data_IF_219437766126
#
_entry.id   IF_219437766126
#
_cell.length_a   1.000
_cell.length_b   1.000
_cell.length_c   1.000
_cell.angle_alpha   90.00
_cell.angle_beta   90.00
_cell.angle_gamma   90.00
#
_symmetry.space_group_name_H-M   'P 1'
#
loop_
_entity.id
_entity.type
_entity.pdbx_description
1 polymer ?
#
# COMPACT_ATOMS: atom_id res chain seq x y z
N UNK A 1 8.07 -100.29 -26.56
CA UNK A 1 6.49 -99.70 -27.03
C UNK A 1 5.53 -99.47 -25.93
N UNK A 2 4.52 -98.55 -25.81
CA UNK A 2 3.45 -97.71 -26.94
C UNK A 2 4.32 -96.24 -26.60
N UNK A 3 3.91 -95.15 -27.21
CA UNK A 3 2.98 -93.89 -27.22
C UNK A 3 3.41 -92.89 -26.47
N UNK A 4 4.10 -91.57 -27.47
CA UNK A 4 4.31 -90.54 -26.80
C UNK A 4 2.98 -89.67 -26.35
N UNK A 5 3.18 -88.65 -25.45
CA UNK A 5 1.96 -87.78 -25.24
C UNK A 5 2.44 -86.21 -26.76
N UNK A 6 1.70 -86.11 -27.29
CA UNK A 6 2.02 -85.12 -28.34
C UNK A 6 2.50 -83.76 -27.75
N UNK A 7 3.54 -83.06 -28.41
CA UNK A 7 3.91 -81.30 -28.37
C UNK A 7 2.57 -80.54 -28.56
N UNK A 8 2.17 -80.11 -27.53
CA UNK A 8 1.18 -78.90 -28.03
C UNK A 8 1.74 -77.86 -28.10
N UNK A 9 1.65 -76.52 -29.02
CA UNK A 9 2.33 -75.76 -28.63
C UNK A 9 1.58 -74.71 -27.59
N UNK A 10 2.32 -74.02 -26.61
CA UNK A 10 1.99 -73.29 -25.76
C UNK A 10 1.43 -71.99 -26.60
N UNK A 11 -0.11 -71.64 -26.28
CA UNK A 11 -0.31 -70.74 -26.96
C UNK A 11 0.11 -69.57 -26.17
N UNK A 12 0.98 -68.74 -26.55
CA UNK A 12 1.74 -67.52 -25.82
C UNK A 12 0.85 -66.61 -26.34
N UNK A 13 -0.43 -66.28 -26.17
CA UNK A 13 -1.53 -64.65 -26.14
C UNK A 13 0.16 -63.73 -25.83
N UNK A 14 0.35 -63.33 -27.22
CA UNK A 14 1.27 -63.08 -27.13
C UNK A 14 0.76 -61.07 -27.02
N UNK A 15 -0.15 -60.42 -26.85
CA UNK A 15 -0.89 -59.26 -26.34
C UNK A 15 0.42 -58.05 -27.47
N UNK A 16 -0.50 -58.02 -28.40
CA UNK A 16 0.00 -57.09 -29.58
C UNK A 16 -0.62 -55.66 -29.53
N UNK A 17 0.12 -55.10 -27.86
CA UNK A 17 -0.80 -53.82 -27.59
C UNK A 17 0.06 -52.95 -26.61
N UNK A 18 0.40 -51.52 -27.25
CA UNK A 18 1.25 -50.97 -25.61
C UNK A 18 0.67 -50.81 -24.63
N UNK A 19 1.57 -50.82 -23.65
CA UNK A 19 0.69 -50.81 -21.98
C UNK A 19 0.29 -49.54 -21.41
N UNK A 20 -1.13 -49.58 -20.75
CA UNK A 20 -1.74 -48.63 -20.25
C UNK A 20 -0.61 -47.43 -20.08
N UNK A 21 0.09 -47.37 -19.48
CA UNK A 21 1.03 -46.25 -18.29
C UNK A 21 2.59 -46.26 -19.80
N UNK A 22 2.58 -45.13 -20.56
CA UNK A 22 3.98 -45.03 -21.41
C UNK A 22 4.51 -43.80 -20.72
N UNK A 23 6.00 -43.69 -20.92
CA UNK A 23 6.64 -42.07 -20.83
C UNK A 23 5.83 -41.10 -21.87
N UNK A 24 5.71 -41.15 -23.23
CA UNK A 24 4.81 -39.93 -23.65
C UNK A 24 3.39 -40.37 -23.41
N UNK A 25 3.02 -38.97 -24.07
CA UNK A 25 1.57 -38.92 -24.55
C UNK A 25 0.65 -39.78 -25.43
N UNK A 26 0.00 -41.06 -24.94
CA UNK A 26 -0.86 -41.79 -25.47
C UNK A 26 -2.06 -41.28 -26.32
N UNK A 27 -1.91 -41.36 -27.53
CA UNK A 27 -3.10 -41.06 -28.35
C UNK A 27 -4.15 -41.27 -27.95
N UNK A 28 -5.21 -40.72 -27.90
CA UNK A 28 -6.86 -41.40 -26.86
C UNK A 28 -7.85 -41.67 -28.24
N UNK A 29 -7.98 -43.27 -28.06
CA UNK A 29 -9.50 -43.69 -28.71
C UNK A 29 -10.16 -42.47 -28.87
N UNK A 30 -10.38 -42.28 -30.52
CA UNK A 30 -11.49 -41.23 -31.23
C UNK A 30 -12.83 -40.60 -29.70
N UNK A 31 -13.32 -41.53 -29.59
CA UNK A 31 -15.00 -41.54 -28.81
C UNK A 31 -14.29 -40.81 -27.31
N UNK A 32 -12.96 -41.06 -26.93
CA UNK A 32 -12.77 -40.76 -25.94
C UNK A 32 -11.96 -39.16 -26.08
N UNK A 33 -11.27 -38.78 -26.75
CA UNK A 33 -10.79 -37.45 -27.58
C UNK A 33 -12.57 -36.57 -27.31
N UNK A 34 -13.48 -37.31 -28.37
CA UNK A 34 -14.98 -36.60 -27.88
C UNK A 34 -15.31 -36.13 -26.48
N UNK A 35 -15.04 -37.32 -25.38
CA UNK A 35 -15.51 -37.23 -24.47
C UNK A 35 -14.66 -36.02 -23.72
N UNK A 36 -13.47 -35.79 -23.64
CA UNK A 36 -12.70 -34.91 -23.23
C UNK A 36 -13.07 -33.70 -23.62
N UNK A 37 -13.57 -33.49 -24.93
CA UNK A 37 -13.52 -32.00 -25.43
C UNK A 37 -15.10 -31.69 -24.65
N UNK A 38 -16.09 -32.41 -24.44
CA UNK A 38 -17.65 -32.64 -24.41
C UNK A 38 -16.86 -31.54 -22.48
N UNK A 39 -16.40 -32.43 -21.87
CA UNK A 39 -16.13 -32.16 -20.32
C UNK A 39 -15.46 -31.28 -20.29
N UNK A 40 -14.96 -30.24 -20.91
CA UNK A 40 -13.73 -28.77 -21.16
C UNK A 40 -15.06 -28.22 -20.25
N UNK A 41 -13.84 -27.48 -19.17
CA UNK A 41 -14.81 -26.84 -17.79
C UNK A 41 -15.10 -25.12 -18.83
N UNK A 42 -16.69 -24.72 -19.21
CA UNK A 42 -16.54 -23.40 -19.51
C UNK A 42 -17.07 -22.75 -18.24
N UNK A 43 -15.89 -21.59 -18.22
CA UNK A 43 -16.57 -20.66 -16.58
C UNK A 43 -17.78 -19.87 -17.51
N UNK A 44 -18.79 -19.44 -16.21
CA UNK A 44 -19.82 -18.67 -16.57
C UNK A 44 -19.27 -17.59 -17.21
N UNK A 45 -19.78 -16.92 -18.05
CA UNK A 45 -19.72 -15.71 -18.94
C UNK A 45 -20.08 -14.43 -18.08
N UNK A 46 -19.66 -13.72 -17.58
CA UNK A 46 -20.35 -12.37 -16.46
C UNK A 46 -20.64 -11.26 -17.75
N UNK A 47 -22.05 -11.00 -17.35
CA UNK A 47 -23.36 -10.68 -18.00
C UNK A 47 -22.61 -8.97 -18.49
N UNK A 48 -22.06 -8.44 -17.51
CA UNK A 48 -21.27 -7.38 -17.61
C UNK A 48 -19.82 -7.19 -17.41
N UNK A 49 -18.89 -6.97 -17.97
CA UNK A 49 -17.65 -7.01 -17.86
C UNK A 49 -17.46 -6.35 -16.62
N UNK A 50 -16.40 -6.65 -16.34
CA UNK A 50 -15.72 -6.17 -14.37
C UNK A 50 -15.83 -3.84 -14.20
N UNK A 51 -15.32 -3.65 -16.23
CA UNK A 51 -15.25 -2.33 -15.83
C UNK A 51 -16.44 -1.83 -15.85
N UNK A 52 -17.78 -2.19 -16.13
CA UNK A 52 -18.92 -1.88 -15.71
C UNK A 52 -19.60 -1.72 -14.59
N UNK A 53 -19.35 -2.47 -13.55
CA UNK A 53 -19.66 -3.00 -12.35
C UNK A 53 -18.79 -1.85 -11.34
N UNK A 54 -19.38 -1.04 -10.49
CA UNK A 54 -19.63 -0.05 -9.66
C UNK A 54 -18.42 -0.93 -9.05
N UNK A 55 -16.89 -0.11 -8.70
CA UNK A 55 -16.13 -0.57 -8.01
C UNK A 55 -17.02 -0.73 -6.39
N UNK A 56 -16.57 -1.98 -5.89
CA UNK A 56 -16.81 -2.19 -4.38
C UNK A 56 -16.52 -1.28 -3.69
N UNK A 57 -17.31 0.00 -3.57
CA UNK A 57 -17.05 1.06 -2.60
C UNK A 57 -16.55 0.50 -1.60
N UNK A 58 -15.20 0.58 -1.37
CA UNK A 58 -14.35 0.12 0.10
C UNK A 58 -15.30 0.84 1.17
N UNK A 59 -16.01 -0.35 1.90
CA UNK A 59 -16.99 0.02 2.81
C UNK A 59 -16.44 0.95 3.32
N UNK A 60 -17.08 2.12 4.10
CA UNK A 60 -16.97 2.50 4.92
C UNK A 60 -16.27 3.14 5.83
N UNK A 61 -14.83 2.51 5.75
CA UNK A 61 -14.33 1.67 7.18
C UNK A 61 -14.19 2.85 8.66
N UNK A 62 -14.98 2.64 9.32
CA UNK A 62 -14.96 3.41 10.76
C UNK A 62 -13.76 4.31 10.73
N UNK A 63 -13.64 5.87 11.24
CA UNK A 63 -12.85 6.43 11.03
C UNK A 63 -11.90 5.64 12.25
N UNK A 64 -10.43 5.17 11.85
CA UNK A 64 -9.69 5.08 12.37
C UNK A 64 -9.23 5.16 13.73
N UNK A 65 -9.22 4.96 14.99
CA UNK A 65 -9.31 5.36 16.35
C UNK A 65 -7.73 6.32 16.36
N UNK A 66 -6.53 5.94 16.18
CA UNK A 66 -5.35 6.44 15.54
C UNK A 66 -5.39 7.81 14.82
N UNK A 67 -6.23 7.53 13.79
CA UNK A 67 -6.51 9.08 12.58
C UNK A 67 -7.50 10.15 13.42
N UNK A 68 -8.11 9.87 14.51
CA UNK A 68 -8.82 10.75 15.28
C UNK A 68 -8.03 11.11 16.02
N UNK A 69 -7.44 10.24 17.24
CA UNK A 69 -6.73 10.59 17.98
C UNK A 69 -5.60 12.13 17.27
N UNK A 70 -5.04 11.54 16.13
CA UNK A 70 -3.91 12.52 15.57
C UNK A 70 -4.68 13.80 15.21
N UNK A 71 -5.54 13.92 14.78
CA UNK A 71 -6.54 14.80 14.10
C UNK A 71 -6.76 16.03 15.29
N UNK A 72 -6.85 15.32 16.44
CA UNK A 72 -7.72 15.95 18.16
C UNK A 72 -6.08 16.82 18.52
N UNK A 73 -4.90 15.71 18.35
CA UNK A 73 -3.42 16.33 18.70
C UNK A 73 -3.26 17.35 17.40
N UNK A 74 -3.52 17.59 16.10
CA UNK A 74 -3.46 18.67 15.42
C UNK A 74 -4.60 20.08 16.22
N UNK A 75 -5.39 19.82 16.37
CA UNK A 75 -6.41 20.85 16.64
C UNK A 75 -6.11 21.20 17.90
N UNK A 76 -5.52 20.67 19.21
CA UNK A 76 -4.84 21.14 20.53
C UNK A 76 -3.60 21.82 20.29
N UNK A 77 -2.80 21.09 18.83
CA UNK A 77 -1.38 22.01 18.68
C UNK A 77 -1.82 23.48 17.93
N UNK A 78 -2.70 23.57 17.44
CA UNK A 78 -3.70 24.78 16.56
C UNK A 78 -3.80 25.83 17.70
N UNK A 79 -4.52 25.27 18.79
CA UNK A 79 -5.65 26.04 19.46
C UNK A 79 -4.47 26.56 20.69
N UNK A 80 -3.60 25.97 21.29
CA UNK A 80 -2.61 26.33 22.49
C UNK A 80 -1.60 27.45 22.15
N UNK A 81 -0.82 27.61 20.89
CA UNK A 81 -0.53 28.07 20.69
C UNK A 81 -1.19 29.28 19.59
N UNK A 82 -0.61 30.74 20.30
CA UNK A 82 -0.43 31.65 19.59
C UNK A 82 0.07 32.23 18.44
N UNK A 83 1.52 31.54 17.91
CA UNK A 83 2.31 31.75 16.66
C UNK A 83 2.10 29.99 16.04
N UNK A 84 2.21 30.04 14.47
CA UNK A 84 1.97 29.03 14.20
C UNK A 84 2.52 29.08 12.38
N UNK A 85 4.34 28.21 12.36
CA UNK A 85 4.84 28.71 11.18
C UNK A 85 4.52 27.30 10.44
N UNK A 86 4.39 27.10 9.21
CA UNK A 86 4.36 26.27 8.09
C UNK A 86 5.70 26.19 7.44
N UNK A 87 6.64 25.58 7.50
CA UNK A 87 7.96 25.32 6.82
C UNK A 87 8.06 24.13 5.83
N UNK A 88 8.50 23.90 4.99
CA UNK A 88 9.09 23.03 3.97
C UNK A 88 10.54 22.48 4.68
N UNK A 89 10.69 21.24 4.33
CA UNK A 89 12.29 20.91 4.91
C UNK A 89 12.64 19.30 3.71
N UNK A 90 13.57 20.03 3.25
CA UNK A 90 14.28 19.72 2.43
C UNK A 90 15.58 18.50 3.05
N UNK A 91 15.53 17.30 2.58
CA UNK A 91 16.29 16.02 2.79
C UNK A 91 17.71 16.54 3.41
N UNK A 92 17.74 16.26 4.68
CA UNK A 92 19.09 16.50 5.80
C UNK A 92 18.95 15.55 6.50
N UNK A 93 20.25 15.32 6.88
CA UNK A 93 20.78 14.08 7.87
C UNK A 93 19.58 14.15 9.24
N UNK A 94 19.57 13.09 10.35
CA UNK A 94 18.96 12.96 11.24
C UNK A 94 19.64 13.75 12.58
N UNK A 95 20.75 14.24 12.45
CA UNK A 95 21.83 14.71 13.46
C UNK A 95 21.59 16.58 13.35
N UNK A 96 21.45 17.07 12.47
CA UNK A 96 20.96 18.27 11.73
C UNK A 96 19.74 18.47 12.52
N UNK A 97 18.79 17.71 11.87
CA UNK A 97 17.31 17.92 12.17
C UNK A 97 17.44 18.04 14.05
N UNK A 98 18.17 16.91 14.78
CA UNK A 98 18.20 17.02 16.36
C UNK A 98 18.65 18.46 16.82
N UNK A 99 19.73 18.59 16.36
CA UNK A 99 20.39 20.33 16.43
C UNK A 99 19.22 21.24 16.39
N UNK A 100 19.03 21.36 14.80
CA UNK A 100 17.52 22.59 15.10
C UNK A 100 16.45 22.05 15.86
N UNK A 101 16.14 21.36 16.30
CA UNK A 101 14.84 21.08 17.17
C UNK A 101 15.74 21.44 18.94
N UNK A 102 16.92 21.19 19.06
CA UNK A 102 17.39 21.27 20.32
C UNK A 102 17.72 23.30 20.67
N UNK A 103 18.26 23.76 19.29
CA UNK A 103 17.54 25.59 19.17
C UNK A 103 16.33 26.08 19.19
N UNK A 104 15.67 26.13 18.61
CA UNK A 104 14.44 26.09 18.50
C UNK A 104 13.99 25.32 19.94
N UNK A 105 14.12 24.45 20.60
CA UNK A 105 13.43 24.48 21.82
C UNK A 105 14.28 25.64 22.99
N UNK A 106 15.41 25.88 22.82
CA UNK A 106 15.73 27.12 23.54
C UNK A 106 15.06 28.66 23.65
N UNK A 107 14.30 28.45 22.52
CA UNK A 107 13.40 29.52 22.46
C UNK A 107 12.07 29.54 22.50
N UNK A 108 11.63 28.52 23.08
CA UNK A 108 10.06 27.86 23.22
C UNK A 108 9.35 27.51 22.06
N UNK A 109 9.80 27.27 21.40
CA UNK A 109 9.82 26.84 20.26
C UNK A 109 9.55 25.35 19.78
N UNK A 110 8.44 24.75 19.83
CA UNK A 110 8.30 23.31 19.38
C UNK A 110 8.16 23.11 17.36
N UNK A 111 8.98 21.94 17.63
CA UNK A 111 8.50 21.49 16.19
C UNK A 111 7.68 19.74 16.50
N UNK A 112 6.46 20.41 15.20
CA UNK A 112 5.93 19.16 14.85
C UNK A 112 5.67 18.83 13.81
N UNK A 113 5.90 17.35 13.22
CA UNK A 113 5.64 16.88 12.39
C UNK A 113 4.03 16.01 12.06
N UNK A 114 3.73 16.56 10.85
CA UNK A 114 2.27 15.84 11.08
C UNK A 114 2.18 15.52 9.58
N UNK A 115 1.41 14.53 9.05
CA UNK A 115 0.93 14.01 7.75
C UNK A 115 -0.45 14.80 7.20
N UNK A 116 -0.18 15.08 6.08
CA UNK A 116 -0.89 16.12 4.94
C UNK A 116 -1.79 15.15 5.12
N UNK A 117 -2.71 14.46 4.95
CA UNK A 117 -3.74 13.20 5.16
C UNK A 117 -4.51 13.46 6.30
N UNK A 118 -3.78 14.09 7.21
CA UNK A 118 -4.59 14.16 9.00
C UNK A 118 -4.38 15.82 8.79
N UNK A 119 -3.72 16.94 8.61
CA UNK A 119 -3.95 17.67 8.60
C UNK A 119 -4.82 18.82 8.06
N UNK A 120 -4.93 18.58 6.41
CA UNK A 120 -6.08 18.91 5.50
C UNK A 120 -7.14 19.16 5.80
N UNK A 121 -8.11 17.84 6.30
CA UNK A 121 -9.26 17.90 6.60
C UNK A 121 -9.42 18.52 8.08
N UNK A 122 -8.72 18.87 9.18
CA UNK A 122 -8.42 19.19 10.28
C UNK A 122 -8.58 21.38 9.83
N UNK A 123 -7.73 21.19 8.86
CA UNK A 123 -7.36 22.68 8.34
C UNK A 123 -8.77 22.98 7.74
N UNK A 124 -9.33 22.34 6.84
CA UNK A 124 -10.56 22.95 5.91
C UNK A 124 -11.51 22.86 7.10
N UNK A 125 -12.07 22.43 8.06
CA UNK A 125 -12.76 22.85 9.52
C UNK A 125 -12.37 24.18 10.14
N UNK A 126 -11.39 24.37 9.99
CA UNK A 126 -10.81 25.00 10.35
C UNK A 126 -10.50 26.50 10.30
N UNK A 127 -10.26 27.80 11.11
CA UNK A 127 -10.13 29.23 10.85
C UNK A 127 -8.91 29.60 9.41
N UNK A 128 -8.41 28.39 9.83
CA UNK A 128 -6.96 27.95 9.07
C UNK A 128 -6.62 27.56 7.46
N UNK A 129 -8.03 27.68 6.58
CA UNK A 129 -8.05 27.47 5.49
C UNK A 129 -7.06 27.87 4.53
N UNK A 130 -6.89 29.09 4.68
CA UNK A 130 -5.65 29.78 3.69
C UNK A 130 -4.26 29.32 3.97
N UNK A 131 -4.21 28.32 4.92
CA UNK A 131 -3.03 27.46 5.03
C UNK A 131 -2.74 26.02 4.40
N UNK A 132 -3.93 25.52 3.99
CA UNK A 132 -4.58 24.73 3.07
C UNK A 132 -3.51 23.98 2.12
N UNK A 133 -3.02 25.47 1.15
CA UNK A 133 -2.11 24.81 0.19
C UNK A 133 -0.13 25.03 0.38
N UNK A 134 -0.02 25.06 1.46
CA UNK A 134 1.24 25.24 1.81
C UNK A 134 1.44 23.68 2.55
N UNK A 135 0.54 22.74 2.57
CA UNK A 135 0.61 21.56 2.70
C UNK A 135 0.98 20.44 1.63
N UNK A 136 1.71 20.20 1.04
CA UNK A 136 2.66 19.93 -0.03
C UNK A 136 4.00 19.07 0.01
N UNK A 137 3.90 17.54 0.11
CA UNK A 137 4.93 17.33 -0.10
C UNK A 137 5.95 17.58 1.50
N UNK A 138 7.07 17.18 1.70
CA UNK A 138 7.16 17.68 3.49
C UNK A 138 7.30 18.49 4.10
N UNK A 139 6.10 18.41 5.15
CA UNK A 139 6.54 19.78 6.10
C UNK A 139 6.44 19.78 7.33
N UNK A 140 6.78 20.51 8.00
CA UNK A 140 7.27 20.77 9.25
C UNK A 140 6.68 21.93 10.22
N UNK A 141 5.60 21.80 10.64
CA UNK A 141 5.09 22.78 11.37
C UNK A 141 5.39 23.22 12.50
N UNK A 142 6.25 24.31 12.97
CA UNK A 142 6.66 25.38 14.14
C UNK A 142 5.77 25.87 15.19
N UNK A 143 5.16 25.54 16.00
CA UNK A 143 4.34 25.99 16.73
C UNK A 143 5.03 26.59 18.28
N UNK A 144 4.72 27.84 18.70
CA UNK A 144 4.85 28.64 20.06
C UNK A 144 3.57 29.10 20.63
N UNK A 145 3.38 29.20 21.76
CA UNK A 145 2.93 29.85 22.60
C UNK A 145 2.98 31.59 22.49
N UNK A 146 4.11 31.83 22.35
CA UNK A 146 4.49 32.98 22.50
C UNK A 146 4.65 33.36 21.01
N UNK A 147 4.49 35.15 20.72
CA UNK A 147 5.41 35.79 18.81
C UNK A 147 6.26 35.73 19.12
N UNK A 148 7.31 34.51 18.95
CA UNK A 148 8.99 35.27 18.90
C UNK A 148 9.09 34.77 17.50
N UNK A 149 9.00 35.38 16.30
CA UNK A 149 9.20 35.42 14.99
C UNK A 149 10.62 35.69 14.63
N UNK A 150 11.17 36.50 15.38
CA UNK A 150 12.44 37.40 15.29
C UNK A 150 13.34 36.31 15.10
N UNK A 151 13.41 35.57 16.48
CA UNK A 151 14.28 34.39 17.09
C UNK A 151 14.23 33.11 16.22
N UNK A 152 12.88 32.63 15.78
CA UNK A 152 12.97 31.78 14.76
C UNK A 152 13.56 32.15 13.25
N UNK A 153 13.30 33.06 12.95
CA UNK A 153 13.84 33.35 11.79
C UNK A 153 15.91 33.46 11.48
N UNK A 154 16.05 33.72 12.86
CA UNK A 154 17.39 33.44 13.07
C UNK A 154 18.16 32.35 12.84
N UNK A 155 16.86 31.52 13.39
CA UNK A 155 17.77 29.80 13.21
C UNK A 155 17.70 29.46 12.13
N UNK A 156 16.42 29.83 11.68
CA UNK A 156 15.75 29.27 10.23
C UNK A 156 17.11 29.95 9.19
N UNK A 157 17.48 30.94 9.25
CA UNK A 157 18.25 31.29 8.87
C UNK A 157 19.85 31.24 8.32
N UNK A 158 20.51 30.25 9.69
CA UNK A 158 21.65 29.16 9.39
C UNK A 158 21.21 27.98 9.13
N UNK A 159 20.10 27.58 8.36
CA UNK A 159 19.61 26.32 8.17
C UNK A 159 18.95 26.66 6.97
N UNK A 160 19.22 26.81 5.47
CA UNK A 160 19.29 26.72 4.19
C UNK A 160 17.94 25.42 3.74
N UNK A 161 18.75 24.41 4.14
CA UNK A 161 17.57 22.95 4.19
C UNK A 161 16.05 22.82 4.70
N UNK A 162 15.72 24.38 5.36
CA UNK A 162 14.01 24.48 6.22
C UNK A 162 13.70 25.46 5.37
N UNK A 163 12.62 25.67 4.59
CA UNK A 163 12.12 26.74 3.77
C UNK A 163 10.95 27.08 4.21
N UNK A 164 10.58 28.45 5.50
CA UNK A 164 9.80 29.02 5.93
C UNK A 164 8.75 29.42 4.70
N UNK A 165 7.54 28.91 4.91
CA UNK A 165 6.75 29.21 3.80
C UNK A 165 5.74 30.47 4.23
N UNK A 166 5.08 30.09 5.42
CA UNK A 166 4.22 31.24 6.29
C UNK A 166 3.91 31.05 7.54
#
# INVERSE_FOLDING_TARGET
SPLSPGWLPTLQLIRRGSKAVTRHWKAMHFQRQKLMAVTEYLAPRPAVPPCCLPRETETCQEEDGYVRLLRRQVEEAFRDNRMIAVCQYNSMPSEDMVMVKHYLRKHNIEVKFFLNEIVRPVLSQSKYKNLLPLFVGRNVVLVSRETKAKEMLRVLKGVPQINLLG
#
